data_IF_966506982518
#
_entry.id   IF_966506982518
#
_cell.length_a   1.000
_cell.length_b   1.000
_cell.length_c   1.000
_cell.angle_alpha   90.00
_cell.angle_beta   90.00
_cell.angle_gamma   90.00
#
_symmetry.space_group_name_H-M   'P 1'
#
loop_
_entity.id
_entity.type
_entity.pdbx_description
1 polymer ?
#
# COMPACT_ATOMS: atom_id res chain seq x y z
N UNK A 1 -22.97 34.03 -4.83
CA UNK A 1 -22.39 32.98 -5.66
C UNK A 1 -21.66 31.98 -4.29
N UNK A 2 -21.88 30.74 -4.44
CA UNK A 2 -21.09 29.82 -3.26
C UNK A 2 -19.64 29.42 -4.23
N UNK A 3 -18.25 29.88 -3.42
CA UNK A 3 -16.91 29.53 -3.33
C UNK A 3 -17.26 28.13 -4.23
N UNK A 4 -15.95 27.96 -5.00
CA UNK A 4 -15.81 26.60 -5.12
C UNK A 4 -15.22 26.08 -4.39
N UNK A 5 -15.78 24.59 -4.18
CA UNK A 5 -14.95 23.54 -2.48
C UNK A 5 -13.74 23.49 -3.36
N UNK A 6 -12.77 23.47 -2.72
CA UNK A 6 -11.45 23.52 -2.98
C UNK A 6 -10.72 22.11 -2.30
N UNK A 7 -11.18 21.19 -2.59
CA UNK A 7 -10.49 20.11 -2.08
C UNK A 7 -9.02 19.48 -2.12
N UNK A 8 -8.83 19.22 -1.48
CA UNK A 8 -7.20 19.00 -1.58
C UNK A 8 -6.86 17.88 -2.07
N UNK A 9 -5.78 17.46 -3.30
CA UNK A 9 -5.12 16.59 -4.04
C UNK A 9 -5.30 14.91 -3.04
N UNK A 10 -4.74 15.36 -1.92
CA UNK A 10 -4.92 13.90 -1.22
C UNK A 10 -6.02 13.40 -0.34
N UNK A 11 -7.58 14.12 -0.49
CA UNK A 11 -8.37 13.37 -0.63
C UNK A 11 -9.01 13.18 -2.03
N UNK A 12 -8.63 13.47 -2.88
CA UNK A 12 -8.82 13.26 -4.33
C UNK A 12 -8.09 11.87 -4.61
N UNK A 13 -7.01 12.01 -4.41
CA UNK A 13 -5.76 10.52 -4.15
C UNK A 13 -6.14 9.39 -3.61
N UNK A 14 -6.68 10.12 -2.12
CA UNK A 14 -7.46 8.71 -1.71
C UNK A 14 -8.93 8.48 -2.17
N UNK A 15 -9.86 9.17 -2.36
CA UNK A 15 -11.01 8.21 -3.38
C UNK A 15 -10.67 7.83 -4.85
N UNK A 16 -9.86 8.16 -5.10
CA UNK A 16 -8.98 7.44 -5.95
C UNK A 16 -8.89 6.27 -6.13
N UNK A 17 -7.80 5.45 -5.18
CA UNK A 17 -7.22 4.47 -4.66
C UNK A 17 -8.79 3.13 -4.13
N UNK A 18 -9.58 4.25 -3.68
CA UNK A 18 -10.90 3.47 -3.01
C UNK A 18 -11.34 3.36 -3.83
N UNK A 19 -11.83 3.74 -5.36
CA UNK A 19 -12.24 3.28 -6.54
C UNK A 19 -11.82 2.26 -7.47
N UNK A 20 -10.32 2.37 -7.33
CA UNK A 20 -9.18 1.30 -7.85
C UNK A 20 -9.81 0.20 -7.06
N UNK A 21 -9.87 -0.15 -5.54
CA UNK A 21 -9.92 -1.27 -4.97
C UNK A 21 -11.73 -1.46 -4.83
N UNK A 22 -12.59 -1.23 -5.57
CA UNK A 22 -13.71 -1.41 -5.86
C UNK A 22 -13.57 -2.15 -6.52
N UNK A 23 -13.41 -1.30 -7.96
CA UNK A 23 -14.36 -1.61 -9.63
C UNK A 23 -12.80 -1.51 -10.37
N UNK A 24 -11.15 -1.67 -9.87
CA UNK A 24 -10.35 -1.33 -11.19
C UNK A 24 -10.31 -0.27 -11.47
N UNK A 25 -9.39 -0.53 -12.60
CA UNK A 25 -9.10 1.03 -13.24
C UNK A 25 -10.07 1.40 -14.12
N UNK A 26 -11.14 0.66 -14.55
CA UNK A 26 -12.29 1.03 -15.50
C UNK A 26 -13.47 1.89 -14.75
N UNK A 27 -13.31 1.55 -13.53
CA UNK A 27 -13.97 2.12 -12.23
C UNK A 27 -13.62 3.77 -12.17
N UNK A 28 -12.56 4.12 -12.53
CA UNK A 28 -11.61 5.34 -12.20
C UNK A 28 -11.80 6.16 -13.74
N UNK A 29 -13.08 7.30 -13.53
CA UNK A 29 -13.22 7.90 -14.87
C UNK A 29 -13.09 9.49 -14.07
N UNK A 30 -13.25 10.55 -14.79
CA UNK A 30 -13.51 11.56 -14.52
C UNK A 30 -14.87 11.82 -13.94
N UNK A 31 -15.81 11.50 -14.50
CA UNK A 31 -17.06 11.48 -13.73
C UNK A 31 -17.48 10.60 -12.45
N UNK A 32 -16.77 10.03 -12.55
CA UNK A 32 -16.86 8.92 -11.38
C UNK A 32 -16.12 9.41 -10.10
N UNK A 33 -14.89 9.86 -10.04
CA UNK A 33 -14.22 11.16 -9.18
C UNK A 33 -15.14 12.51 -8.79
N UNK A 34 -15.79 13.17 -9.99
CA UNK A 34 -16.32 14.47 -9.98
C UNK A 34 -17.35 14.12 -8.97
N UNK A 35 -18.26 13.05 -8.88
CA UNK A 35 -19.77 12.96 -8.93
C UNK A 35 -19.34 12.59 -7.18
N UNK A 36 -18.29 11.70 -6.77
CA UNK A 36 -18.03 11.11 -5.41
C UNK A 36 -17.10 12.37 -4.45
N UNK A 37 -16.56 13.05 -5.29
CA UNK A 37 -15.47 13.94 -4.63
C UNK A 37 -16.28 15.40 -4.69
N UNK A 38 -17.31 15.45 -5.46
CA UNK A 38 -18.13 17.22 -5.58
C UNK A 38 -17.38 18.02 -6.19
N UNK A 39 -15.98 18.06 -6.91
CA UNK A 39 -15.71 18.38 -7.73
C UNK A 39 -16.11 18.68 -9.19
N UNK A 40 -16.18 19.79 -9.87
CA UNK A 40 -16.43 19.95 -11.62
C UNK A 40 -14.91 18.98 -12.45
N UNK A 41 -16.16 18.81 -13.32
CA UNK A 41 -15.30 18.04 -14.14
C UNK A 41 -13.72 18.21 -14.80
N UNK A 42 -14.39 19.86 -15.15
CA UNK A 42 -13.43 20.47 -15.95
C UNK A 42 -12.34 20.82 -14.67
N UNK A 43 -12.48 21.08 -13.63
CA UNK A 43 -11.44 21.09 -12.65
C UNK A 43 -10.52 20.44 -12.59
N UNK A 44 -10.95 18.61 -12.67
CA UNK A 44 -10.19 17.85 -12.56
C UNK A 44 -8.73 17.57 -13.68
N UNK A 45 -9.74 18.11 -14.86
CA UNK A 45 -9.10 18.10 -16.34
C UNK A 45 -7.71 18.65 -16.28
N UNK A 46 -8.18 20.17 -15.41
CA UNK A 46 -7.27 20.97 -15.73
C UNK A 46 -6.21 20.64 -14.56
N UNK A 47 -6.60 20.23 -13.54
CA UNK A 47 -5.22 19.41 -12.36
C UNK A 47 -4.53 18.23 -13.17
N UNK A 48 -5.48 17.21 -14.12
CA UNK A 48 -4.72 16.06 -14.46
C UNK A 48 -4.07 15.65 -15.73
N UNK A 49 -4.86 16.53 -16.38
CA UNK A 49 -4.88 16.55 -17.54
C UNK A 49 -5.35 15.58 -18.59
N UNK A 50 -5.80 14.40 -18.19
CA UNK A 50 -6.35 13.12 -18.69
C UNK A 50 -6.00 11.88 -17.63
N UNK A 51 -6.92 10.95 -17.64
CA UNK A 51 -7.35 9.68 -16.44
C UNK A 51 -6.53 9.24 -16.25
N UNK A 52 -5.03 8.94 -17.20
CA UNK A 52 -3.75 8.45 -16.71
C UNK A 52 -2.84 8.80 -16.20
N UNK A 53 -2.92 10.31 -16.08
CA UNK A 53 -1.91 11.30 -15.26
C UNK A 53 -2.95 11.31 -13.81
N UNK A 54 -4.15 11.22 -13.59
CA UNK A 54 -4.96 11.07 -12.75
C UNK A 54 -4.93 10.21 -11.63
N UNK A 55 -5.09 8.87 -12.49
CA UNK A 55 -4.24 7.52 -11.51
C UNK A 55 -2.95 7.39 -11.49
N UNK A 56 -2.32 7.91 -12.02
CA UNK A 56 -1.03 7.47 -12.14
C UNK A 56 -0.28 8.84 -10.85
N UNK A 57 -1.29 10.13 -10.55
CA UNK A 57 -0.82 10.90 -9.34
C UNK A 57 -1.20 10.54 -8.09
N UNK A 58 -2.32 9.88 -8.34
CA UNK A 58 -3.19 8.85 -7.08
C UNK A 58 -2.48 7.80 -6.32
N UNK A 59 -1.78 7.03 -7.63
CA UNK A 59 -0.77 5.90 -7.23
C UNK A 59 0.72 6.16 -6.87
N UNK A 60 1.45 7.36 -7.37
CA UNK A 60 2.66 8.02 -6.84
C UNK A 60 2.44 8.34 -5.43
N UNK A 61 1.74 9.12 -4.75
CA UNK A 61 1.07 9.23 -3.68
C UNK A 61 0.77 8.75 -2.74
N UNK A 62 -0.09 7.37 -3.13
CA UNK A 62 -0.09 5.97 -2.50
C UNK A 62 1.25 5.50 -1.76
N UNK A 63 2.56 5.39 -2.51
CA UNK A 63 3.45 4.98 -2.97
C UNK A 63 4.47 5.94 -1.70
N UNK A 64 4.22 7.26 -1.58
CA UNK A 64 4.85 8.04 -0.98
C UNK A 64 4.25 7.71 0.67
N UNK A 65 3.10 7.90 0.56
CA UNK A 65 2.17 7.62 1.78
C UNK A 65 3.05 6.43 2.43
N UNK A 66 2.99 4.95 1.73
CA UNK A 66 3.30 3.78 2.43
C UNK A 66 5.20 4.15 2.51
N UNK A 67 5.52 4.58 2.23
CA UNK A 67 6.96 4.90 2.18
C UNK A 67 7.22 5.42 3.40
N UNK A 68 6.52 6.70 3.71
CA UNK A 68 6.55 7.27 5.16
C UNK A 68 6.11 6.29 6.34
N UNK A 69 5.09 5.68 6.17
CA UNK A 69 4.71 5.13 6.82
C UNK A 69 5.69 3.68 7.21
N UNK A 70 5.67 3.10 6.25
CA UNK A 70 6.98 2.14 6.55
C UNK A 70 8.15 2.68 7.09
N UNK A 71 8.80 3.86 7.26
CA UNK A 71 10.26 5.06 7.98
C UNK A 71 9.65 4.83 9.31
N UNK A 72 8.48 5.53 9.53
CA UNK A 72 7.52 5.79 10.96
C UNK A 72 7.21 4.47 11.75
N UNK A 73 7.02 3.18 10.79
CA UNK A 73 6.33 1.76 11.67
C UNK A 73 7.65 1.12 12.08
N UNK A 74 8.84 1.39 11.34
CA UNK A 74 10.12 1.03 11.70
C UNK A 74 11.01 1.51 12.32
N UNK A 75 11.11 2.72 13.17
CA UNK A 75 11.14 3.56 14.10
C UNK A 75 10.54 3.37 15.34
N UNK A 76 9.45 2.84 14.85
CA UNK A 76 8.41 2.89 16.43
C UNK A 76 8.47 1.09 16.88
N UNK A 77 9.11 0.41 15.97
CA UNK A 77 8.80 -0.91 16.47
C UNK A 77 10.50 -1.27 16.85
N UNK A 78 10.74 -2.59 17.97
CA UNK A 78 11.51 -2.88 18.59
C UNK A 78 12.40 -3.81 17.51
N UNK A 79 13.65 -4.15 18.12
CA UNK A 79 14.70 -5.02 17.36
C UNK A 79 13.78 -6.79 17.49
N UNK A 80 14.58 -7.17 16.70
CA UNK A 80 13.91 -8.88 16.96
C UNK A 80 12.68 -9.44 15.81
N UNK A 81 12.40 -10.57 16.56
CA UNK A 81 11.30 -11.31 15.19
C UNK A 81 9.85 -10.47 15.75
N UNK A 82 9.80 -10.49 16.53
CA UNK A 82 8.12 -9.90 17.62
C UNK A 82 8.29 -8.79 16.73
N UNK A 83 8.97 -7.60 16.47
CA UNK A 83 9.17 -6.42 16.05
C UNK A 83 9.18 -6.15 14.59
N UNK A 84 10.00 -7.17 14.23
CA UNK A 84 9.86 -7.58 12.58
C UNK A 84 8.59 -7.77 11.86
N UNK A 85 7.44 -8.76 13.13
CA UNK A 85 6.18 -8.96 12.48
C UNK A 85 5.23 -7.65 13.22
N UNK A 86 5.56 -7.35 14.30
CA UNK A 86 4.64 -5.77 14.04
C UNK A 86 4.76 -4.67 13.28
N UNK A 87 6.04 -4.67 12.92
CA UNK A 87 6.40 -3.23 11.23
C UNK A 87 5.56 -4.10 10.26
N UNK A 88 5.66 -5.18 9.91
CA UNK A 88 4.56 -6.18 8.88
C UNK A 88 3.06 -5.51 9.00
N UNK A 89 2.86 -5.87 10.25
CA UNK A 89 1.24 -5.54 10.67
C UNK A 89 0.89 -4.07 10.81
N UNK A 90 1.97 -2.82 10.89
CA UNK A 90 1.66 -1.30 10.95
C UNK A 90 1.53 -1.24 9.57
N UNK A 91 2.01 -1.60 8.72
CA UNK A 91 2.22 -0.96 7.16
C UNK A 91 1.11 -1.50 6.50
N UNK A 92 0.58 -2.80 7.06
CA UNK A 92 -0.77 -3.38 6.35
C UNK A 92 -1.39 -4.07 7.55
N UNK A 93 -2.23 -3.66 8.13
CA UNK A 93 -3.40 -3.98 8.99
C UNK A 93 -4.23 -5.16 8.32
N UNK A 94 -4.21 -6.38 8.92
CA UNK A 94 -4.88 -7.45 8.69
C UNK A 94 -6.51 -7.65 8.86
N UNK A 95 -7.00 -6.35 9.49
CA UNK A 95 -8.30 -6.36 10.12
C UNK A 95 -9.32 -6.44 8.89
N UNK A 96 -10.38 -7.51 8.52
CA UNK A 96 -11.17 -7.44 7.20
C UNK A 96 -12.11 -6.42 7.46
N UNK A 97 -12.50 -6.13 8.51
CA UNK A 97 -13.46 -4.68 8.81
C UNK A 97 -12.90 -3.65 8.57
N UNK A 98 -11.29 -3.59 7.68
CA UNK A 98 -11.17 -2.12 7.35
C UNK A 98 -10.81 -2.46 5.30
N UNK A 99 -10.92 -1.01 5.11
CA UNK A 99 -11.19 -1.09 3.77
C UNK A 99 -9.86 -1.88 3.22
N UNK A 100 -9.79 -2.14 2.08
CA UNK A 100 -8.37 -2.92 1.26
C UNK A 100 -7.55 -1.92 1.79
N UNK A 101 -6.00 -2.43 2.07
CA UNK A 101 -4.97 -1.66 2.37
C UNK A 101 -4.54 -1.00 1.13
N UNK A 102 -4.14 0.34 0.70
CA UNK A 102 -3.82 1.22 -0.13
C UNK A 102 -2.49 0.26 -0.69
N UNK A 103 -2.13 -0.58 -0.27
CA UNK A 103 -0.77 -1.64 -0.47
C UNK A 103 -1.16 -2.51 -1.47
N UNK A 104 -2.22 -3.17 -1.64
CA UNK A 104 -2.74 -3.86 -2.61
C UNK A 104 -3.32 -3.59 -3.63
N UNK A 105 -3.71 -2.38 -3.81
CA UNK A 105 -4.29 -1.71 -4.89
C UNK A 105 -2.67 -1.17 -5.57
N UNK A 106 -1.85 -0.88 -4.77
CA UNK A 106 -0.55 -0.11 -5.36
C UNK A 106 0.36 -1.53 -6.56
N UNK A 107 0.22 -2.58 -5.91
CA UNK A 107 0.59 -4.12 -6.01
C UNK A 107 -0.04 -4.27 -7.48
N UNK A 108 -1.07 -4.49 -7.28
CA UNK A 108 -1.99 -4.86 -8.45
C UNK A 108 -2.15 -3.58 -9.84
N UNK A 109 -1.51 -2.47 -9.71
CA UNK A 109 -1.73 -1.68 -10.56
C UNK A 109 -0.68 -0.96 -11.02
N UNK A 110 0.97 -1.28 -10.72
CA UNK A 110 2.15 -1.27 -11.00
C UNK A 110 1.76 -1.18 -12.98
N UNK A 111 1.66 -0.21 -13.60
CA UNK A 111 0.91 -0.58 -14.95
C UNK A 111 2.71 0.01 -15.78
N UNK A 112 3.20 1.38 -14.97
CA UNK A 112 4.17 1.63 -16.39
C UNK A 112 5.74 1.31 -15.72
N UNK A 113 6.88 2.01 -16.03
CA UNK A 113 8.12 1.61 -15.38
C UNK A 113 8.04 2.63 -14.24
N UNK A 114 7.91 3.59 -13.51
CA UNK A 114 7.87 4.70 -12.85
C UNK A 114 7.37 4.08 -11.43
N UNK A 115 5.95 3.36 -11.69
CA UNK A 115 5.58 2.68 -10.47
C UNK A 115 6.01 1.87 -10.50
N UNK A 116 6.57 1.17 -11.39
CA UNK A 116 7.70 -0.16 -10.87
C UNK A 116 8.99 -0.43 -10.46
N UNK A 117 9.17 1.21 -10.82
CA UNK A 117 11.07 1.25 -10.00
C UNK A 117 10.40 2.25 -8.58
N UNK A 118 9.49 2.63 -8.41
CA UNK A 118 8.59 3.00 -7.12
C UNK A 118 8.37 1.69 -6.26
N UNK A 119 7.90 0.64 -6.63
CA UNK A 119 7.56 -0.22 -5.88
C UNK A 119 8.81 -1.46 -5.78
N UNK A 120 9.85 -1.24 -6.66
CA UNK A 120 11.21 -1.81 -6.37
C UNK A 120 11.81 -0.69 -5.19
N UNK A 121 12.06 0.06 -4.81
CA UNK A 121 12.78 1.13 -3.91
C UNK A 121 12.15 0.60 -2.83
N UNK A 122 10.56 0.82 -2.48
CA UNK A 122 9.95 0.43 -1.40
C UNK A 122 10.16 -0.99 -0.88
N UNK A 123 10.11 -1.86 -1.25
CA UNK A 123 10.57 -3.31 -1.50
C UNK A 123 12.10 -3.69 -0.70
N UNK A 124 12.83 -2.84 -1.51
CA UNK A 124 13.80 -3.13 -1.24
C UNK A 124 14.31 -2.30 0.81
N UNK A 125 13.92 -1.43 0.69
CA UNK A 125 13.89 -0.31 2.04
C UNK A 125 13.40 -1.15 2.85
N UNK A 126 11.86 -1.86 2.67
CA UNK A 126 11.60 -2.70 3.60
C UNK A 126 12.34 -4.18 4.07
N UNK A 127 13.00 -4.81 3.16
CA UNK A 127 13.77 -5.84 3.37
C UNK A 127 14.87 -5.40 4.04
N UNK A 128 15.57 -4.49 3.73
CA UNK A 128 16.62 -3.71 4.38
C UNK A 128 16.33 -3.57 6.19
N UNK A 129 15.03 -3.14 6.28
CA UNK A 129 14.35 -2.43 7.66
C UNK A 129 14.31 -3.77 8.49
N UNK A 130 13.80 -4.89 7.93
CA UNK A 130 13.56 -6.51 8.02
C UNK A 130 14.96 -7.16 8.45
N UNK A 131 15.59 -6.78 7.69
CA UNK A 131 17.51 -7.38 7.99
C UNK A 131 17.93 -6.73 9.12
N UNK A 132 18.12 -5.30 9.51
CA UNK A 132 18.10 -4.76 10.72
C UNK A 132 17.49 -4.92 11.29
N UNK A 133 16.33 -5.10 11.68
CA UNK A 133 15.69 -5.89 13.07
C UNK A 133 15.94 -7.57 13.36
N UNK A 134 15.79 -8.57 12.02
CA UNK A 134 16.13 -9.58 12.33
C UNK A 134 17.64 -9.89 12.70
N UNK A 135 18.54 -9.37 12.82
CA UNK A 135 19.98 -9.09 12.62
C UNK A 135 20.52 -10.29 12.14
N UNK A 136 21.59 -11.32 13.01
CA UNK A 136 22.32 -12.28 12.63
C UNK A 136 21.96 -13.58 11.38
N UNK A 137 20.40 -12.93 11.83
CA UNK A 137 19.22 -14.78 10.85
C UNK A 137 19.38 -14.30 9.54
N UNK A 138 20.38 -13.88 8.52
CA UNK A 138 20.77 -13.68 7.24
C UNK A 138 19.33 -12.77 6.52
N UNK A 139 20.45 -12.31 5.27
CA UNK A 139 19.19 -11.82 4.39
C UNK A 139 18.34 -12.07 3.99
N UNK A 140 18.32 -13.69 3.81
CA UNK A 140 17.24 -14.85 3.05
C UNK A 140 15.92 -15.18 3.87
N UNK A 141 16.41 -14.65 5.27
CA UNK A 141 15.49 -14.81 6.47
C UNK A 141 14.17 -13.54 6.06
N UNK A 142 15.19 -12.62 5.66
CA UNK A 142 13.59 -11.25 5.76
C UNK A 142 13.27 -11.24 3.97
N UNK A 143 13.85 -11.96 3.27
CA UNK A 143 13.21 -11.98 1.84
C UNK A 143 11.97 -12.81 2.24
N UNK A 144 12.05 -14.27 2.77
CA UNK A 144 11.50 -14.97 3.14
C UNK A 144 9.97 -14.55 4.03
N UNK A 145 10.55 -14.02 5.09
CA UNK A 145 9.51 -13.31 5.88
C UNK A 145 8.28 -12.09 4.88
N UNK A 146 9.17 -11.47 4.30
CA UNK A 146 8.35 -10.03 3.23
C UNK A 146 8.09 -11.29 2.48
N UNK A 147 8.04 -12.01 1.47
CA UNK A 147 7.09 -13.11 0.56
C UNK A 147 6.59 -13.61 1.35
N UNK A 148 6.15 -14.28 2.58
CA UNK A 148 5.48 -14.81 2.98
C UNK A 148 4.41 -13.92 3.61
N UNK A 149 4.53 -12.64 3.85
CA UNK A 149 3.35 -11.38 4.26
C UNK A 149 2.70 -11.33 2.67
N UNK A 150 3.25 -10.89 1.98
CA UNK A 150 2.89 -10.76 1.13
C UNK A 150 1.83 -11.40 -0.01
N UNK A 151 2.43 -12.61 0.32
CA UNK A 151 1.08 -13.87 -0.11
C UNK A 151 0.41 -13.82 0.61
N UNK A 152 0.54 -13.89 2.06
CA UNK A 152 -0.93 -13.89 3.00
C UNK A 152 -1.87 -12.58 2.91
N UNK A 153 -1.14 -11.49 2.39
CA UNK A 153 -1.93 -10.29 1.58
C UNK A 153 -2.79 -10.34 0.36
N UNK A 154 -2.06 -11.05 -0.17
CA UNK A 154 -2.56 -11.16 -1.39
C UNK A 154 -4.14 -11.83 -1.38
N UNK A 155 -4.11 -13.24 -0.51
CA UNK A 155 -5.13 -13.91 -0.51
C UNK A 155 -5.77 -14.12 0.33
N UNK A 156 -5.69 -13.16 1.77
CA UNK A 156 -6.63 -12.84 2.60
C UNK A 156 -8.17 -12.23 1.87
N UNK A 157 -8.14 -11.99 1.20
CA UNK A 157 -9.45 -11.34 0.58
C UNK A 157 -10.18 -12.62 -0.03
N UNK A 158 -9.76 -13.60 -0.57
CA UNK A 158 -9.78 -14.93 -1.98
C UNK A 158 -10.20 -16.02 -0.86
N UNK A 159 -9.55 -16.27 0.36
CA UNK A 159 -9.69 -17.24 1.34
C UNK A 159 -9.27 -16.53 3.05
N UNK A 160 -10.71 -16.13 3.80
CA UNK A 160 -10.99 -15.98 5.08
C UNK A 160 -10.38 -17.39 5.85
N UNK A 161 -9.89 -18.39 5.33
CA UNK A 161 -9.58 -19.75 6.14
C UNK A 161 -7.92 -19.47 6.24
N UNK A 162 -7.19 -18.63 5.82
CA UNK A 162 -5.77 -18.40 5.84
C UNK A 162 -5.55 -19.17 7.41
N UNK A 163 -5.13 -20.31 7.49
CA UNK A 163 -4.86 -20.73 8.59
C UNK A 163 -3.26 -20.52 9.31
N UNK A 164 -2.58 -19.88 9.08
CA UNK A 164 -1.30 -19.71 9.91
C UNK A 164 -1.39 -17.93 9.89
N UNK A 165 -0.51 -17.99 11.18
CA UNK A 165 0.21 -16.37 11.81
C UNK A 165 1.16 -16.20 11.32
N UNK A 166 1.12 -14.95 10.89
CA UNK A 166 2.32 -14.60 10.45
C UNK A 166 3.55 -14.64 11.81
N UNK A 167 3.20 -14.06 12.61
CA UNK A 167 3.99 -14.98 14.14
C UNK A 167 4.83 -16.06 13.90
N UNK A 168 3.84 -16.96 13.39
CA UNK A 168 4.05 -18.76 13.48
C UNK A 168 5.20 -19.00 12.59
N UNK A 169 4.68 -18.11 10.98
CA UNK A 169 5.63 -18.24 10.35
C UNK A 169 7.29 -17.53 10.79
N UNK A 170 6.85 -16.58 11.62
CA UNK A 170 8.55 -16.07 11.74
C UNK A 170 9.03 -16.56 12.65
N UNK A 171 8.27 -17.29 13.88
CA UNK A 171 8.99 -18.40 14.52
C UNK A 171 9.56 -19.64 13.97
N UNK A 172 8.98 -20.05 12.74
CA UNK A 172 9.31 -21.41 12.18
C UNK A 172 10.90 -21.00 11.06
N UNK A 173 11.05 -19.49 10.83
CA UNK A 173 11.72 -19.04 10.11
C UNK A 173 12.94 -18.88 10.95
N UNK A 174 12.92 -18.49 11.82
CA UNK A 174 13.91 -17.99 12.82
C UNK A 174 14.13 -19.23 13.80
N UNK A 175 13.71 -20.29 13.85
CA UNK A 175 14.50 -21.36 14.88
C UNK A 175 15.74 -21.69 14.20
N UNK A 176 16.69 -21.91 15.27
CA UNK A 176 17.71 -22.39 14.96
C UNK A 176 17.65 -24.11 14.87
#
# INVERSE_FOLDING_TARGET
MARPRRIPDDQVFALIRTLLAEGGPRHVTFATVAARSGLAGPSLVQRYLNRDGMVSAALIDGWDRLERATQQATAATSDGPKGAVALLKAIAPSDPALPPSDLRVLICTMTDAALRDRAALWRQSLIAALQTKLGDHGPSRAEMLFALWQGRLLWSHADAATTFRLRDAARLLLAR
#
